data_IF_184226022375
#
_entry.id   IF_184226022375
#
_cell.length_a   1.000
_cell.length_b   1.000
_cell.length_c   1.000
_cell.angle_alpha   90.00
_cell.angle_beta   90.00
_cell.angle_gamma   90.00
#
_symmetry.space_group_name_H-M   'P 1'
#
loop_
_entity.id
_entity.type
_entity.pdbx_description
1 polymer ?
#
# COMPACT_ATOMS: atom_id res chain seq x y z
N UNK A 1 -5.91 0.05 -9.65
CA UNK A 1 -5.46 0.79 -8.48
C UNK A 1 -6.16 1.01 -7.97
N UNK A 2 -6.11 0.47 -6.24
CA UNK A 2 -7.32 1.19 -4.92
C UNK A 2 -7.11 3.13 -4.95
N UNK A 3 -7.49 3.56 -5.23
CA UNK A 3 -8.35 5.11 -4.83
C UNK A 3 -7.38 5.59 -3.42
N UNK A 4 -7.12 4.83 -2.23
CA UNK A 4 -6.33 5.19 -1.12
C UNK A 4 -4.85 4.96 -1.46
N UNK A 5 -4.27 3.83 -2.45
CA UNK A 5 -2.82 3.39 -2.71
C UNK A 5 -2.76 4.62 -3.66
N UNK A 6 -3.42 5.26 -4.88
CA UNK A 6 -3.08 6.40 -5.70
C UNK A 6 -2.70 7.19 -4.49
N UNK A 7 -3.63 7.83 -3.52
CA UNK A 7 -3.61 9.08 -2.91
C UNK A 7 -2.47 8.93 -1.88
N UNK A 8 -1.96 7.95 -1.67
CA UNK A 8 -0.83 7.77 -0.81
C UNK A 8 0.42 8.13 -1.98
N UNK A 9 0.25 7.34 -3.12
CA UNK A 9 1.49 7.99 -4.10
C UNK A 9 1.69 9.31 -4.57
N UNK A 10 0.11 10.25 -4.44
CA UNK A 10 -0.02 11.54 -4.80
C UNK A 10 0.91 12.45 -3.55
N UNK A 11 0.55 11.62 -2.24
CA UNK A 11 1.65 12.98 -0.90
C UNK A 11 2.59 12.76 -0.86
N UNK A 12 3.08 11.65 -1.51
CA UNK A 12 4.81 11.41 -1.44
C UNK A 12 5.16 12.24 -2.91
N UNK A 13 4.58 12.78 -3.34
CA UNK A 13 4.76 13.59 -4.85
C UNK A 13 5.42 12.53 -5.70
N UNK A 14 5.06 11.05 -5.80
CA UNK A 14 5.74 9.99 -6.26
C UNK A 14 4.37 9.25 -7.49
N UNK A 15 4.18 10.48 -8.22
CA UNK A 15 3.01 9.52 -9.50
C UNK A 15 3.65 10.17 -10.82
N UNK A 16 3.06 9.43 -11.44
CA UNK A 16 3.21 9.21 -13.07
C UNK A 16 1.86 9.26 -13.29
N UNK A 17 1.77 9.53 -14.54
CA UNK A 17 0.33 9.03 -15.65
C UNK A 17 0.43 7.61 -15.66
N UNK A 18 0.90 6.52 -16.04
CA UNK A 18 1.73 5.56 -16.74
C UNK A 18 1.00 4.65 -15.63
N UNK A 19 1.78 4.65 -14.33
CA UNK A 19 1.63 3.62 -13.72
C UNK A 19 0.65 3.87 -12.48
N UNK A 20 0.20 5.61 -12.60
CA UNK A 20 -0.46 5.71 -10.85
C UNK A 20 -2.10 5.95 -11.82
N UNK A 21 -2.40 7.37 -12.41
CA UNK A 21 -3.12 7.96 -12.80
C UNK A 21 -4.29 7.13 -13.88
N UNK A 22 -3.42 6.68 -14.52
CA UNK A 22 -3.81 5.53 -16.06
C UNK A 22 -4.98 4.33 -15.35
N UNK A 23 -3.95 3.67 -14.59
CA UNK A 23 -4.35 2.11 -14.03
C UNK A 23 -5.18 2.14 -12.59
N UNK A 24 -5.26 3.56 -12.47
CA UNK A 24 -6.78 4.19 -11.37
C UNK A 24 -7.76 3.78 -12.17
N UNK A 25 -7.73 5.25 -13.25
CA UNK A 25 -8.97 5.34 -14.45
C UNK A 25 -9.53 3.89 -14.86
N UNK A 26 -9.20 2.73 -15.11
CA UNK A 26 -8.99 1.81 -15.89
C UNK A 26 -9.72 1.00 -14.59
N UNK A 27 -9.00 0.79 -13.71
CA UNK A 27 -9.31 0.04 -12.58
C UNK A 27 -11.38 0.54 -11.68
N UNK A 28 -11.28 1.92 -11.89
CA UNK A 28 -12.34 2.61 -11.63
C UNK A 28 -13.91 2.00 -12.44
N UNK A 29 -13.31 2.33 -13.98
CA UNK A 29 -14.09 2.05 -15.27
C UNK A 29 -14.87 0.45 -15.20
N UNK A 30 -13.43 -0.72 -14.60
CA UNK A 30 -13.66 -1.90 -14.46
C UNK A 30 -14.87 -1.83 -13.04
N UNK A 31 -14.91 -1.04 -12.23
CA UNK A 31 -16.07 -0.99 -11.42
C UNK A 31 -17.15 0.08 -11.24
N UNK A 32 -17.76 -0.02 -12.79
CA UNK A 32 -18.89 0.09 -13.44
C UNK A 32 -18.59 1.66 -12.68
N UNK A 33 -17.39 2.20 -12.64
CA UNK A 33 -17.70 4.24 -12.52
C UNK A 33 -17.62 4.66 -13.89
N UNK A 34 -18.65 5.40 -14.10
CA UNK A 34 -18.77 6.23 -15.08
C UNK A 34 -18.49 7.62 -14.70
N UNK A 35 -18.03 8.43 -15.92
CA UNK A 35 -18.18 10.31 -15.89
C UNK A 35 -16.86 10.26 -17.19
N UNK A 36 -17.57 11.53 -17.69
CA UNK A 36 -16.75 12.02 -18.94
C UNK A 36 -15.13 12.47 -18.89
N UNK A 37 -14.90 12.67 -17.33
CA UNK A 37 -13.41 12.85 -17.38
C UNK A 37 -13.01 11.74 -16.94
N UNK A 38 -13.42 10.52 -17.11
CA UNK A 38 -12.51 9.17 -15.66
C UNK A 38 -12.74 8.47 -17.23
N UNK A 39 -13.42 8.76 -18.77
CA UNK A 39 -13.48 8.09 -19.77
C UNK A 39 -12.56 8.82 -20.61
N UNK A 40 -11.95 10.08 -20.45
CA UNK A 40 -11.35 10.52 -21.22
C UNK A 40 -9.79 10.64 -20.76
N UNK A 41 -9.77 10.41 -19.44
CA UNK A 41 -8.54 9.93 -18.39
C UNK A 41 -7.51 8.72 -18.85
N UNK A 42 -9.01 7.88 -19.08
CA UNK A 42 -8.39 6.11 -19.58
C UNK A 42 -8.41 6.26 -20.83
N UNK A 43 -8.27 7.42 -21.80
CA UNK A 43 -8.08 7.01 -23.15
C UNK A 43 -7.05 7.83 -23.20
N UNK A 44 -6.20 8.70 -22.36
CA UNK A 44 -5.34 9.56 -22.82
C UNK A 44 -3.66 8.29 -23.88
N UNK A 45 -3.11 8.92 -24.36
CA UNK A 45 -2.04 7.96 -25.35
C UNK A 45 -0.28 8.70 -24.62
N UNK A 46 0.51 8.02 -25.04
CA UNK A 46 1.77 8.40 -24.70
C UNK A 46 2.10 9.37 -25.75
N UNK A 47 2.62 10.65 -25.75
CA UNK A 47 3.57 11.23 -24.79
C UNK A 47 2.48 11.50 -23.97
N UNK A 48 2.73 11.31 -22.21
CA UNK A 48 1.37 12.23 -21.60
C UNK A 48 1.48 13.31 -21.29
N UNK A 49 0.92 14.45 -21.02
CA UNK A 49 1.15 15.76 -20.44
C UNK A 49 0.47 15.61 -18.97
N UNK A 50 1.48 15.34 -17.48
CA UNK A 50 1.07 15.40 -16.45
C UNK A 50 -0.11 16.10 -16.20
N UNK A 51 0.12 17.71 -16.46
CA UNK A 51 -0.66 19.02 -16.22
C UNK A 51 -2.40 18.64 -16.59
N UNK A 52 -2.83 17.66 -17.98
CA UNK A 52 -3.72 17.40 -18.44
C UNK A 52 -4.27 16.30 -17.33
N UNK A 53 -3.21 15.53 -17.53
CA UNK A 53 -3.44 14.16 -16.46
C UNK A 53 -4.65 14.49 -15.27
N UNK A 54 -3.63 15.25 -14.45
CA UNK A 54 -3.93 15.73 -13.24
C UNK A 54 -5.18 16.66 -12.91
N UNK A 55 -5.31 17.35 -14.62
CA UNK A 55 -6.95 17.88 -14.39
C UNK A 55 -7.64 16.82 -14.65
N UNK A 56 -7.68 15.90 -15.62
CA UNK A 56 -9.19 15.39 -16.00
C UNK A 56 -9.16 14.10 -14.78
N UNK A 57 -7.76 13.85 -13.58
CA UNK A 57 -8.22 13.40 -12.69
C UNK A 57 -8.93 14.12 -11.69
N UNK A 58 -8.64 15.12 -11.17
CA UNK A 58 -9.18 16.14 -10.25
C UNK A 58 -10.81 16.03 -10.58
N UNK A 59 -11.26 16.68 -11.55
CA UNK A 59 -12.72 16.34 -12.31
C UNK A 59 -13.48 15.16 -12.30
N UNK A 60 -12.44 14.33 -12.84
CA UNK A 60 -13.22 12.94 -12.28
C UNK A 60 -13.87 12.40 -10.52
N UNK A 61 -12.63 12.95 -10.25
CA UNK A 61 -12.80 12.81 -8.66
C UNK A 61 -13.77 13.42 -8.27
N UNK A 62 -14.16 14.90 -8.86
CA UNK A 62 -15.71 16.13 -8.49
C UNK A 62 -16.48 14.88 -9.36
N UNK A 63 -16.92 15.06 -10.14
CA UNK A 63 -18.06 13.78 -10.96
C UNK A 63 -18.13 13.15 -10.45
N UNK A 64 -17.59 12.26 -10.04
CA UNK A 64 -17.84 10.82 -9.35
C UNK A 64 -17.94 10.71 -7.55
N UNK A 65 -17.93 11.82 -7.25
CA UNK A 65 -18.06 12.60 -5.51
C UNK A 65 -17.54 11.58 -4.99
N UNK A 66 -15.89 11.34 -5.29
CA UNK A 66 -15.08 10.48 -4.56
C UNK A 66 -14.94 11.37 -3.31
N UNK A 67 -14.94 11.48 -2.24
CA UNK A 67 -14.12 12.08 -0.76
C UNK A 67 -12.46 11.43 -1.48
N UNK A 68 -12.13 12.36 -0.71
CA UNK A 68 -10.68 12.68 -1.21
C UNK A 68 -10.01 12.05 0.50
N UNK A 69 -8.99 11.15 0.43
CA UNK A 69 -8.77 10.20 1.58
C UNK A 69 -7.37 11.55 2.16
N UNK A 70 -7.57 11.02 3.66
CA UNK A 70 -6.82 11.78 4.05
C UNK A 70 -5.43 11.03 4.16
N UNK A 71 -4.26 11.98 4.32
CA UNK A 71 -2.94 11.44 4.53
C UNK A 71 -2.60 10.25 5.11
N UNK A 72 -2.99 10.62 6.53
CA UNK A 72 -3.19 9.08 7.27
C UNK A 72 -4.03 7.86 6.92
N UNK A 73 -5.30 8.32 6.36
CA UNK A 73 -6.04 6.93 6.10
C UNK A 73 -5.92 6.45 5.17
N UNK A 74 -4.97 7.05 3.60
CA UNK A 74 -3.86 6.32 3.11
C UNK A 74 -2.70 5.53 3.61
N UNK A 75 -2.08 6.19 4.93
CA UNK A 75 -0.97 5.43 5.35
C UNK A 75 -1.72 4.19 5.65
N UNK A 76 -2.61 4.08 6.84
CA UNK A 76 -3.06 3.08 7.43
C UNK A 76 -3.51 1.99 6.76
N UNK A 77 -4.54 2.38 5.33
CA UNK A 77 -4.60 1.47 4.69
C UNK A 77 -3.59 0.72 3.51
N UNK A 78 -2.50 1.48 3.59
CA UNK A 78 -1.24 0.62 3.05
C UNK A 78 -0.80 -0.07 3.93
N UNK A 79 -0.54 0.19 5.43
CA UNK A 79 -0.22 -0.93 6.43
C UNK A 79 -1.08 -2.25 6.18
N UNK A 80 -2.37 -1.60 6.38
CA UNK A 80 -3.53 -3.01 6.69
C UNK A 80 -3.41 -3.65 5.63
N UNK A 81 -3.21 -3.42 4.22
CA UNK A 81 -2.73 -4.08 3.39
C UNK A 81 -1.69 -4.90 3.07
N UNK A 82 -0.51 -4.33 3.73
CA UNK A 82 0.45 -5.42 3.74
C UNK A 82 0.26 -6.42 4.87
N UNK A 83 -0.34 -5.92 6.12
CA UNK A 83 -0.69 -7.00 7.39
C UNK A 83 -1.43 -8.01 6.23
N UNK A 84 -2.44 -7.65 5.64
CA UNK A 84 -3.17 -8.56 5.37
C UNK A 84 -2.30 -9.68 4.30
N UNK A 85 -1.78 -9.39 3.52
CA UNK A 85 -1.10 -10.18 2.49
C UNK A 85 -0.02 -11.32 3.47
N UNK A 86 0.73 -10.20 4.58
CA UNK A 86 0.99 -11.50 5.62
C UNK A 86 0.51 -13.14 5.76
N UNK A 87 -0.45 -12.17 6.09
CA UNK A 87 -1.43 -13.31 7.16
C UNK A 87 -2.40 -14.42 5.74
N UNK A 88 -2.28 -14.02 4.65
CA UNK A 88 -2.94 -14.46 3.43
C UNK A 88 -1.92 -15.26 2.66
N UNK A 89 -0.84 -15.11 2.45
CA UNK A 89 0.17 -15.64 2.00
C UNK A 89 1.46 -15.59 2.49
N UNK A 90 1.95 -16.75 2.91
CA UNK A 90 3.35 -16.85 3.91
C UNK A 90 4.39 -16.53 3.29
N UNK A 91 4.27 -16.90 1.80
CA UNK A 91 5.71 -17.49 0.50
C UNK A 91 5.41 -15.39 0.72
N UNK A 92 4.78 -14.39 1.11
CA UNK A 92 5.03 -12.97 1.04
C UNK A 92 5.34 -12.58 2.36
N UNK A 93 5.49 -13.66 3.81
CA UNK A 93 5.84 -12.86 5.08
C UNK A 93 7.04 -12.06 4.84
N UNK A 94 8.03 -12.37 4.66
CA UNK A 94 9.34 -11.93 5.06
C UNK A 94 9.53 -10.48 3.97
N UNK A 95 8.49 -10.52 2.77
CA UNK A 95 9.20 -9.62 1.50
C UNK A 95 8.13 -8.31 1.98
N UNK A 96 6.47 -8.65 2.60
CA UNK A 96 5.97 -7.75 3.27
C UNK A 96 6.60 -7.21 4.23
N UNK A 97 7.12 -7.69 5.56
CA UNK A 97 7.79 -7.43 6.93
C UNK A 97 8.39 -6.79 6.43
N UNK A 98 9.46 -6.26 5.03
CA UNK A 98 10.78 -5.54 5.09
C UNK A 98 9.77 -4.38 4.97
N UNK A 99 8.76 -4.22 4.12
CA UNK A 99 8.24 -3.28 3.04
C UNK A 99 7.15 -2.36 4.66
N UNK A 100 7.28 -3.07 5.40
CA UNK A 100 6.07 -2.72 6.67
C UNK A 100 7.33 -1.62 7.39
N UNK A 101 8.66 -2.29 7.42
CA UNK A 101 10.14 -1.20 7.65
C UNK A 101 10.45 -0.35 7.03
N UNK A 102 10.45 -0.33 5.62
CA UNK A 102 10.42 0.33 4.50
C UNK A 102 9.76 1.39 4.51
N UNK A 103 8.58 1.38 5.15
CA UNK A 103 7.28 2.09 5.90
C UNK A 103 7.92 3.08 6.76
N UNK A 104 8.59 2.37 7.73
CA UNK A 104 8.75 2.93 9.30
C UNK A 104 9.91 4.06 9.12
N UNK A 105 10.53 3.68 8.46
CA UNK A 105 11.72 4.62 7.24
C UNK A 105 11.45 6.23 6.84
N UNK A 106 10.53 5.91 5.74
CA UNK A 106 10.11 6.95 5.33
C UNK A 106 8.79 7.58 5.43
N UNK A 107 8.35 6.95 7.03
CA UNK A 107 7.14 7.82 7.70
C UNK A 107 7.49 8.48 8.89
N UNK A 108 9.03 8.71 8.96
CA UNK A 108 9.67 9.56 10.16
C UNK A 108 9.37 8.72 11.31
N UNK A 109 9.26 7.30 11.70
CA UNK A 109 9.45 6.17 12.27
C UNK A 109 8.33 6.52 13.52
N UNK A 110 6.92 6.04 12.82
CA UNK A 110 5.93 5.85 13.51
C UNK A 110 5.90 5.04 13.95
N UNK A 111 5.20 4.76 15.71
CA UNK A 111 4.91 4.31 16.45
C UNK A 111 4.51 2.89 16.67
N UNK A 112 3.82 2.64 15.54
CA UNK A 112 3.06 1.78 15.17
C UNK A 112 3.85 0.88 14.52
N UNK A 113 4.61 1.06 13.47
CA UNK A 113 5.63 0.34 12.89
C UNK A 113 6.83 -0.03 14.00
N UNK A 114 7.12 0.13 15.01
CA UNK A 114 8.33 0.01 15.76
C UNK A 114 8.79 -1.66 15.86
N UNK A 115 7.70 -2.39 16.16
CA UNK A 115 7.67 -3.63 16.22
C UNK A 115 8.43 -4.55 14.99
N UNK A 116 8.12 -3.76 13.43
CA UNK A 116 8.70 -4.00 12.28
C UNK A 116 10.24 -3.84 12.41
N UNK A 117 11.00 -2.95 12.95
CA UNK A 117 11.97 -2.90 13.01
C UNK A 117 12.73 -4.13 14.09
N UNK A 118 12.22 -4.87 14.77
CA UNK A 118 12.99 -5.71 15.64
C UNK A 118 12.76 -7.11 14.57
N UNK A 119 11.71 -7.02 14.01
CA UNK A 119 11.39 -8.39 12.69
C UNK A 119 12.29 -8.25 11.63
N UNK A 120 12.58 -6.90 11.07
CA UNK A 120 13.97 -6.67 10.27
C UNK A 120 14.87 -7.66 10.63
N UNK A 121 15.28 -7.00 11.87
CA UNK A 121 16.58 -7.73 12.66
C UNK A 121 16.71 -9.17 12.54
N UNK A 122 15.44 -9.53 12.70
CA UNK A 122 15.24 -10.71 12.80
C UNK A 122 15.97 -11.63 11.44
N UNK A 123 14.62 -11.13 10.80
CA UNK A 123 15.07 -11.73 9.14
C UNK A 123 16.59 -11.50 8.73
N UNK A 124 17.10 -9.97 8.94
CA UNK A 124 19.04 -10.30 8.62
C UNK A 124 19.47 -10.52 9.45
N UNK A 125 19.55 -11.45 10.71
CA UNK A 125 19.77 -12.82 11.73
C UNK A 125 19.90 -13.97 10.52
N UNK A 126 18.60 -14.06 10.18
CA UNK A 126 18.14 -15.38 9.46
C UNK A 126 18.96 -15.51 8.20
N UNK A 127 18.69 -14.49 7.72
CA UNK A 127 19.48 -13.99 5.98
C UNK A 127 21.13 -14.52 5.97
N UNK A 128 21.75 -13.26 6.95
CA UNK A 128 23.11 -13.19 7.10
C UNK A 128 24.34 -14.65 7.76
N UNK A 129 25.14 -14.58 7.54
CA UNK A 129 25.63 -16.18 7.98
C UNK A 129 26.42 -16.36 9.53
N UNK A 130 26.16 -15.24 10.30
CA UNK A 130 26.45 -15.40 11.81
C UNK A 130 25.23 -16.03 12.30
N UNK A 131 23.59 -16.54 12.01
CA UNK A 131 22.88 -16.55 12.49
C UNK A 131 22.80 -17.04 14.10
N UNK A 132 23.65 -16.04 14.81
CA UNK A 132 24.15 -16.30 16.11
C UNK A 132 22.87 -16.66 16.97
N UNK A 133 21.53 -16.15 16.71
CA UNK A 133 20.13 -16.24 17.37
C UNK A 133 19.51 -17.88 16.82
N UNK A 134 20.15 -19.13 16.44
CA UNK A 134 20.01 -20.06 15.89
C UNK A 134 18.42 -19.98 15.03
N UNK A 135 17.39 -18.92 14.53
CA UNK A 135 16.55 -18.80 14.03
C UNK A 135 16.31 -19.59 12.59
N UNK A 136 15.35 -19.86 13.20
CA UNK A 136 14.70 -21.22 12.11
C UNK A 136 13.41 -20.51 11.34
N UNK A 137 13.91 -20.68 10.06
CA UNK A 137 12.71 -20.55 9.05
C UNK A 137 11.18 -20.34 9.56
N UNK A 138 10.95 -21.67 10.33
CA UNK A 138 9.41 -21.53 11.28
C UNK A 138 9.47 -20.88 12.13
N UNK A 139 10.25 -20.47 13.05
CA UNK A 139 10.00 -19.49 13.96
C UNK A 139 10.14 -18.17 13.28
N UNK A 140 10.57 -17.85 12.13
CA UNK A 140 10.84 -16.63 11.75
C UNK A 140 9.31 -16.27 11.15
N UNK A 141 8.91 -16.84 10.48
CA UNK A 141 7.23 -16.57 9.67
C UNK A 141 6.28 -16.95 10.84
N UNK A 142 6.40 -17.69 12.15
CA UNK A 142 5.81 -17.55 13.54
C UNK A 142 5.60 -16.38 13.82
N UNK A 143 6.72 -15.80 14.11
CA UNK A 143 6.77 -14.37 14.64
C UNK A 143 6.45 -12.95 13.71
N UNK A 144 6.54 -12.94 12.16
CA UNK A 144 6.13 -12.61 11.01
C UNK A 144 4.70 -12.33 11.46
N UNK A 145 3.74 -13.53 11.55
CA UNK A 145 2.10 -13.86 11.27
C UNK A 145 1.91 -13.52 12.27
N UNK A 146 2.52 -13.82 13.64
CA UNK A 146 1.75 -13.20 15.05
C UNK A 146 1.61 -12.07 15.31
N UNK A 147 2.65 -10.86 14.75
CA UNK A 147 2.61 -9.53 15.50
C UNK A 147 1.86 -8.70 13.42
N UNK A 148 1.61 -9.56 12.94
CA UNK A 148 0.48 -9.20 11.65
C UNK A 148 -1.32 -9.44 12.26
N UNK A 149 -1.55 -10.52 12.42
CA UNK A 149 -2.31 -10.60 13.23
C UNK A 149 -2.83 -10.29 14.35
N UNK A 150 -1.66 -9.69 15.30
CA UNK A 150 -1.66 -8.68 16.27
C UNK A 150 -2.18 -7.15 15.84
N UNK A 151 -1.54 -6.67 14.76
CA UNK A 151 -1.46 -5.75 14.79
C UNK A 151 -3.04 -5.10 13.31
N UNK A 152 -3.40 -6.46 12.83
CA UNK A 152 -4.53 -6.28 12.00
C UNK A 152 -5.94 -6.23 13.04
N UNK A 153 -5.70 -6.55 14.33
CA UNK A 153 -6.84 -6.09 14.94
C UNK A 153 -7.25 -4.70 15.34
N UNK A 154 -6.40 -3.97 15.29
CA UNK A 154 -5.98 -2.64 15.24
C UNK A 154 -7.10 -2.02 14.33
N UNK A 155 -7.08 -2.69 13.26
CA UNK A 155 -7.52 -2.15 11.72
C UNK A 155 -8.64 -3.11 11.75
N UNK A 156 -9.30 -3.04 12.39
CA UNK A 156 -10.56 -4.41 11.99
C UNK A 156 -11.56 -3.10 11.68
N UNK A 157 -11.91 -1.75 11.00
CA UNK A 157 -12.96 -1.31 10.11
C UNK A 157 -12.87 -1.92 8.81
N UNK A 158 -11.56 -2.18 8.07
CA UNK A 158 -11.28 -2.67 6.91
C UNK A 158 -11.74 -4.32 6.83
N UNK A 159 -11.72 -5.21 7.76
CA UNK A 159 -11.96 -6.36 7.54
C UNK A 159 -13.13 -6.99 6.26
N UNK A 160 -13.93 -6.00 6.62
CA UNK A 160 -15.65 -5.81 5.63
C UNK A 160 -15.45 -5.94 4.26
N UNK A 161 -14.53 -5.01 3.54
CA UNK A 161 -15.13 -4.43 2.30
C UNK A 161 -14.38 -6.02 1.54
N UNK A 162 -15.36 -6.91 1.35
CA UNK A 162 -15.24 -7.96 0.57
C UNK A 162 -15.62 -7.59 -1.31
#
# INVERSE_FOLDING_TARGET
MDTRKLFYDIYRNNVTAEQHYLPWALCMLEKDYESPSLYILASLQSPYNIFEVEEYFKRAIGELKITIPSEQECIDYMIYTRLQKITQDEDMAITEAYELYNMFCELDCPEELVAWVYISDLIDNFQYEDNDLEVTEEVLLQEIIREAKNQLKKYSPWSDEK
#
